data_IF_975154116424
#
_entry.id   IF_975154116424
#
_cell.length_a   1.000
_cell.length_b   1.000
_cell.length_c   1.000
_cell.angle_alpha   90.00
_cell.angle_beta   90.00
_cell.angle_gamma   90.00
#
_symmetry.space_group_name_H-M   'P 1'
#
loop_
_entity.id
_entity.type
_entity.pdbx_description
1 polymer ?
#
# COMPACT_ATOMS: atom_id res chain seq x y z
N UNK A 1 9.97 24.92 3.87
CA UNK A 1 9.33 25.17 5.04
C UNK A 1 9.22 26.46 5.27
N UNK A 2 10.28 27.20 5.58
CA UNK A 2 10.11 28.76 5.66
C UNK A 2 9.46 29.33 4.73
N UNK A 3 10.19 28.98 3.19
CA UNK A 3 9.63 29.84 1.92
C UNK A 3 7.87 29.70 1.86
N UNK A 4 7.44 28.50 1.84
CA UNK A 4 5.83 27.73 2.29
C UNK A 4 5.00 28.85 2.98
N UNK A 5 5.91 29.07 4.68
CA UNK A 5 4.83 29.54 5.15
C UNK A 5 4.93 31.22 5.11
N UNK A 6 5.85 31.94 4.32
CA UNK A 6 5.77 32.99 3.58
C UNK A 6 4.82 32.71 2.57
N UNK A 7 4.59 32.01 2.14
CA UNK A 7 3.58 32.09 0.97
C UNK A 7 2.10 31.85 2.01
N UNK A 8 2.10 31.04 3.10
CA UNK A 8 1.22 31.74 3.88
C UNK A 8 0.77 32.92 4.19
N UNK A 9 1.40 33.60 4.76
CA UNK A 9 1.62 34.97 5.10
C UNK A 9 1.53 35.69 3.85
N UNK A 10 1.43 35.47 2.86
CA UNK A 10 0.92 36.95 1.47
C UNK A 10 -0.61 36.57 1.25
N UNK A 11 -1.23 35.07 1.48
CA UNK A 11 -2.39 34.61 1.20
C UNK A 11 -3.28 35.03 2.35
N UNK A 12 -2.69 35.43 3.87
CA UNK A 12 -3.90 35.95 4.50
C UNK A 12 -3.42 37.73 4.64
N UNK A 13 -2.35 37.82 3.78
CA UNK A 13 -2.59 39.25 3.97
C UNK A 13 -3.40 40.05 2.62
N UNK A 14 -3.30 38.99 1.41
CA UNK A 14 -3.97 39.08 0.59
C UNK A 14 -5.65 38.64 0.48
N UNK A 15 -6.28 38.12 1.71
CA UNK A 15 -7.34 37.70 2.26
C UNK A 15 -8.01 39.24 3.20
N UNK A 16 -6.99 40.05 3.68
CA UNK A 16 -7.42 40.61 4.90
C UNK A 16 -7.34 42.07 3.80
N UNK A 17 -6.82 42.39 3.13
CA UNK A 17 -7.10 43.17 2.01
C UNK A 17 -8.42 43.44 1.21
N UNK A 18 -9.31 43.14 1.17
CA UNK A 18 -10.61 42.95 0.86
C UNK A 18 -11.57 44.33 0.62
N UNK A 19 -11.94 44.34 -0.26
CA UNK A 19 -13.27 45.40 -0.29
C UNK A 19 -14.10 43.96 -1.22
N UNK A 20 -15.02 43.77 -0.58
CA UNK A 20 -15.90 42.74 -0.71
C UNK A 20 -16.44 42.79 -2.74
N UNK A 21 -15.77 41.65 -3.14
CA UNK A 21 -15.80 41.67 -4.68
C UNK A 21 -16.84 40.52 -4.67
N UNK A 22 -18.11 40.43 -4.76
CA UNK A 22 -18.95 39.89 -5.56
C UNK A 22 -18.63 38.39 -7.04
N UNK A 23 -18.01 38.02 -6.05
CA UNK A 23 -17.68 36.47 -6.93
C UNK A 23 -18.07 35.30 -6.93
N UNK A 24 -18.08 34.42 -8.00
CA UNK A 24 -18.66 32.63 -7.29
C UNK A 24 -17.91 32.25 -6.68
N UNK A 25 -18.99 31.99 -5.60
CA UNK A 25 -17.90 31.15 -4.03
C UNK A 25 -17.72 29.40 -4.92
N UNK A 26 -16.58 29.25 -4.46
CA UNK A 26 -15.92 27.38 -5.83
C UNK A 26 -15.61 26.91 -4.10
N UNK A 27 -15.23 27.69 -2.66
CA UNK A 27 -14.48 26.60 -2.02
C UNK A 27 -14.68 27.26 -0.64
N UNK A 28 -15.31 26.36 0.73
CA UNK A 28 -15.85 26.15 1.60
C UNK A 28 -14.93 25.91 2.69
N UNK A 29 -14.91 26.35 4.13
CA UNK A 29 -14.52 25.03 5.06
C UNK A 29 -14.73 26.14 6.14
N UNK A 30 -14.84 25.68 7.65
CA UNK A 30 -15.49 25.85 8.73
C UNK A 30 -14.67 25.22 9.69
N UNK A 31 -14.58 25.70 11.08
CA UNK A 31 -14.29 24.97 11.87
C UNK A 31 -14.88 25.32 13.59
N UNK A 32 -15.05 24.79 14.25
CA UNK A 32 -15.94 24.91 15.62
C UNK A 32 -15.57 25.81 16.33
N UNK A 33 -16.08 27.30 16.68
CA UNK A 33 -15.61 27.82 17.43
C UNK A 33 -14.60 29.17 16.64
N UNK A 34 -14.28 29.02 15.39
CA UNK A 34 -13.41 29.89 14.61
C UNK A 34 -14.46 29.97 13.12
N UNK A 35 -15.42 30.25 12.88
CA UNK A 35 -16.42 30.21 12.23
C UNK A 35 -15.66 29.83 10.27
N UNK A 36 -16.42 30.26 9.34
CA UNK A 36 -16.17 29.71 8.06
C UNK A 36 -15.70 30.67 7.14
N UNK A 37 -15.10 30.03 6.08
CA UNK A 37 -14.22 30.87 4.73
C UNK A 37 -14.53 30.94 3.54
N UNK A 38 -15.34 31.69 2.90
CA UNK A 38 -16.30 31.61 1.47
C UNK A 38 -14.88 31.95 0.91
N UNK A 39 -13.97 31.13 -0.53
CA UNK A 39 -13.14 31.25 -1.25
C UNK A 39 -13.47 31.56 -2.61
N UNK A 40 -13.70 32.38 -3.36
CA UNK A 40 -13.97 32.42 -4.94
C UNK A 40 -12.72 31.92 -5.81
N UNK A 41 -12.91 31.19 -6.64
CA UNK A 41 -12.20 31.26 -7.91
C UNK A 41 -10.89 31.55 -7.28
N UNK A 42 -9.84 32.60 -7.57
CA UNK A 42 -8.91 33.39 -7.48
C UNK A 42 -8.47 33.04 -5.75
N UNK A 43 -9.08 33.15 -5.21
CA UNK A 43 -8.40 32.57 -3.60
C UNK A 43 -8.03 31.31 -3.71
N UNK A 44 -9.10 30.48 -4.13
CA UNK A 44 -8.82 29.21 -4.24
C UNK A 44 -8.10 28.65 -4.68
N UNK A 45 -7.28 28.75 -5.21
CA UNK A 45 -6.04 28.81 -6.61
C UNK A 45 -4.91 28.66 -5.62
N UNK A 46 -4.89 30.52 -5.20
CA UNK A 46 -4.10 30.63 -4.01
C UNK A 46 -3.88 29.51 -2.81
N UNK A 47 -4.62 29.84 -2.47
CA UNK A 47 -5.12 28.36 -0.96
C UNK A 47 -4.57 26.68 -2.04
N UNK A 48 -5.32 26.40 -2.61
CA UNK A 48 -4.43 25.10 -3.33
C UNK A 48 -3.18 25.25 -3.52
N UNK A 49 -2.69 26.14 -3.67
CA UNK A 49 -1.08 26.59 -4.29
C UNK A 49 -0.42 26.44 -2.84
N UNK A 50 -0.37 27.17 -1.82
CA UNK A 50 -0.05 27.79 -0.58
C UNK A 50 -0.22 26.28 -0.08
N UNK A 51 -1.33 25.56 0.13
CA UNK A 51 -1.34 24.15 0.69
C UNK A 51 -0.36 23.04 -0.28
N UNK A 52 -0.46 22.63 -1.05
CA UNK A 52 0.83 21.94 -1.95
C UNK A 52 1.93 22.20 -1.16
N UNK A 53 2.41 23.43 -1.14
CA UNK A 53 3.84 23.93 -1.08
C UNK A 53 3.93 23.33 0.80
N UNK A 54 2.94 23.73 1.00
CA UNK A 54 3.40 23.52 2.69
C UNK A 54 3.23 21.58 3.02
N UNK A 55 1.93 20.70 2.14
CA UNK A 55 2.16 19.55 1.91
C UNK A 55 3.85 18.48 1.60
N UNK A 56 3.56 19.53 0.35
CA UNK A 56 5.72 19.01 0.21
C UNK A 56 6.61 19.45 1.01
N UNK A 57 6.72 20.45 1.68
CA UNK A 57 7.52 20.70 2.42
C UNK A 57 7.61 20.45 4.05
N UNK A 58 6.58 19.91 4.50
CA UNK A 58 6.25 19.21 6.16
C UNK A 58 5.64 17.71 5.80
N UNK A 59 5.39 17.07 4.49
CA UNK A 59 5.12 15.73 4.47
C UNK A 59 6.39 14.86 4.11
N UNK A 60 7.19 14.29 5.16
CA UNK A 60 8.62 13.75 4.47
C UNK A 60 7.90 12.12 5.15
N UNK A 61 8.06 11.42 4.31
CA UNK A 61 8.44 9.87 4.54
C UNK A 61 6.64 9.52 4.46
N UNK A 62 5.64 9.97 4.34
CA UNK A 62 4.06 9.82 4.85
C UNK A 62 4.00 10.11 6.62
N UNK A 63 4.94 11.02 7.17
CA UNK A 63 5.09 11.21 8.43
C UNK A 63 4.01 11.74 9.15
N UNK A 64 3.17 12.70 8.02
CA UNK A 64 1.86 13.52 8.67
C UNK A 64 0.80 13.58 7.32
N UNK A 65 -0.05 13.66 8.18
CA UNK A 65 -1.22 13.29 7.01
C UNK A 65 -1.87 14.73 6.50
N UNK A 66 -2.07 14.72 5.02
CA UNK A 66 -2.12 15.81 4.46
C UNK A 66 -3.51 16.39 4.87
N UNK A 67 -4.70 15.70 4.90
CA UNK A 67 -5.30 16.29 5.99
C UNK A 67 -4.89 17.03 7.69
N UNK A 68 -4.48 16.44 7.77
CA UNK A 68 -3.56 17.35 9.56
C UNK A 68 -2.90 18.17 8.67
N UNK A 69 -2.44 18.60 7.76
CA UNK A 69 -1.64 19.68 7.13
C UNK A 69 -2.52 20.81 6.75
N UNK A 70 -3.81 20.41 6.19
CA UNK A 70 -5.16 21.09 5.49
C UNK A 70 -5.81 21.87 6.64
N UNK A 71 -5.92 21.01 7.75
CA UNK A 71 -6.40 21.66 8.68
C UNK A 71 -5.69 22.37 9.54
N UNK A 72 -4.55 22.24 9.87
CA UNK A 72 -3.65 22.71 10.26
C UNK A 72 -3.38 24.43 9.68
N UNK A 73 -3.61 24.60 8.34
CA UNK A 73 -3.49 25.38 7.37
C UNK A 73 -4.91 26.43 7.19
N UNK A 74 -6.03 25.25 7.33
CA UNK A 74 -7.55 26.26 7.53
C UNK A 74 -7.47 26.67 9.03
N UNK A 75 -7.02 26.59 9.90
CA UNK A 75 -6.97 26.85 11.54
C UNK A 75 -6.56 27.92 11.15
N UNK A 76 -5.08 27.98 10.82
CA UNK A 76 -4.39 29.50 11.13
C UNK A 76 -5.03 30.33 10.09
N UNK A 77 -5.89 30.15 9.17
CA UNK A 77 -6.55 31.04 7.87
C UNK A 77 -7.51 31.83 8.82
N UNK A 78 -8.24 30.79 9.49
CA UNK A 78 -10.00 31.26 9.97
C UNK A 78 -9.27 32.19 10.99
N UNK A 79 -8.16 32.05 12.15
CA UNK A 79 -7.01 32.64 13.53
C UNK A 79 -7.21 33.86 12.62
N UNK A 80 -6.61 33.55 11.84
CA UNK A 80 -5.85 35.33 11.07
C UNK A 80 -6.60 36.31 10.83
N UNK A 81 -8.01 35.57 10.23
CA UNK A 81 -9.29 36.22 9.43
C UNK A 81 -10.12 36.80 10.34
N UNK A 82 -10.72 35.93 11.49
CA UNK A 82 -11.53 36.18 12.55
C UNK A 82 -11.43 36.84 14.02
N UNK A 83 -10.20 37.78 14.03
CA UNK A 83 -10.00 38.23 15.60
C UNK A 83 -10.09 39.62 15.44
N UNK A 84 -11.66 40.08 15.85
CA UNK A 84 -12.04 41.61 16.04
C UNK A 84 -11.49 41.85 16.99
N UNK A 85 -10.96 41.39 18.08
CA UNK A 85 -10.50 41.62 19.84
C UNK A 85 -9.39 41.73 19.94
N UNK A 86 -8.34 42.83 19.76
CA UNK A 86 -6.91 42.19 20.07
C UNK A 86 -6.53 43.58 20.17
N UNK A 87 -5.76 43.62 21.25
CA UNK A 87 -4.33 44.84 21.75
C UNK A 87 -3.39 44.56 20.94
N UNK A 88 -3.10 43.85 20.32
CA UNK A 88 -2.16 43.41 19.25
C UNK A 88 -1.95 43.77 18.05
N UNK A 89 -0.56 44.21 17.52
CA UNK A 89 -1.08 44.64 16.31
C UNK A 89 -0.81 43.31 15.07
N UNK A 90 -1.33 43.61 14.20
CA UNK A 90 -2.21 42.72 12.85
C UNK A 90 -0.42 41.55 12.66
N UNK A 91 0.23 42.32 12.37
CA UNK A 91 1.73 41.69 11.80
C UNK A 91 1.92 40.63 13.48
N UNK A 92 1.63 40.75 14.90
CA UNK A 92 2.57 39.94 15.45
C UNK A 92 1.68 39.12 15.58
N UNK A 93 0.56 39.33 15.39
CA UNK A 93 -0.54 37.99 15.64
C UNK A 93 -0.72 37.45 14.00
N UNK A 94 0.11 37.85 12.97
CA UNK A 94 -0.10 36.59 11.55
C UNK A 94 1.60 35.68 11.62
N UNK A 95 2.23 36.49 12.60
CA UNK A 95 3.69 36.03 13.01
C UNK A 95 3.42 34.74 14.07
N UNK A 96 2.73 35.21 14.62
CA UNK A 96 2.10 34.20 16.30
C UNK A 96 1.44 32.98 15.56
N UNK A 97 0.23 33.14 14.76
CA UNK A 97 -0.35 32.29 14.13
C UNK A 97 0.70 31.35 13.18
N UNK A 98 1.35 31.96 12.10
CA UNK A 98 2.70 31.03 11.54
C UNK A 98 3.39 30.66 12.29
N UNK A 99 3.97 30.72 13.39
CA UNK A 99 4.73 30.01 14.12
C UNK A 99 4.15 28.66 14.75
N UNK A 100 2.68 29.27 15.46
CA UNK A 100 1.94 27.91 15.83
C UNK A 100 1.61 26.79 14.44
N UNK A 101 1.09 27.50 13.69
CA UNK A 101 1.27 26.50 12.18
C UNK A 101 2.52 25.59 11.82
N UNK A 102 3.38 26.24 11.93
CA UNK A 102 5.06 25.46 12.23
C UNK A 102 5.20 24.39 12.98
N UNK A 103 5.20 25.06 14.14
CA UNK A 103 5.43 24.08 15.71
C UNK A 103 4.35 23.02 15.04
N UNK A 104 2.81 23.13 14.79
CA UNK A 104 2.04 21.80 14.36
C UNK A 104 2.69 21.14 13.06
N UNK A 105 3.16 21.14 12.39
CA UNK A 105 3.84 20.44 10.92
C UNK A 105 4.91 20.44 11.32
N UNK A 106 6.10 20.38 12.11
CA UNK A 106 7.46 20.30 12.96
C UNK A 106 7.29 18.98 13.99
N UNK A 107 6.04 18.90 14.37
CA UNK A 107 5.75 18.02 15.89
C UNK A 107 6.69 17.10 15.67
N UNK A 108 7.47 16.72 16.66
CA UNK A 108 7.94 15.01 16.62
C UNK A 108 7.37 13.95 16.61
N UNK A 109 7.64 13.25 15.66
CA UNK A 109 7.09 11.80 15.65
C UNK A 109 7.01 10.99 17.30
N UNK A 110 5.78 10.27 17.43
CA UNK A 110 5.15 9.40 18.33
C UNK A 110 4.82 8.00 17.74
N UNK A 111 5.31 7.41 18.88
CA UNK A 111 5.35 6.10 18.77
C UNK A 111 3.64 5.66 18.94
N UNK A 112 2.99 4.51 17.30
CA UNK A 112 1.18 4.12 17.87
C UNK A 112 1.55 2.99 17.51
N UNK A 113 0.76 2.55 18.40
CA UNK A 113 0.33 0.54 17.97
C UNK A 113 -1.18 0.90 17.47
N UNK A 114 -0.47 0.13 16.19
CA UNK A 114 -2.24 0.18 15.29
C UNK A 114 -2.39 -0.90 15.17
N UNK A 115 -3.80 -1.53 15.91
CA UNK A 115 -4.65 -2.57 15.28
C UNK A 115 -5.40 -2.37 14.28
N UNK A 116 -5.22 -3.47 13.24
CA UNK A 116 -6.15 -3.48 11.68
C UNK A 116 -6.27 -4.71 12.00
N UNK A 117 -7.95 -4.93 11.49
CA UNK A 117 -8.94 -6.47 11.37
C UNK A 117 -8.22 -7.05 10.07
N UNK A 118 -7.85 -8.54 10.00
CA UNK A 118 -7.23 -8.93 8.58
C UNK A 118 -8.11 -10.07 8.60
N UNK A 119 -8.56 -10.48 7.34
CA UNK A 119 -9.44 -11.73 7.07
C UNK A 119 -7.92 -12.76 6.00
N UNK A 120 -8.63 -13.61 6.23
CA UNK A 120 -8.44 -14.64 5.43
C UNK A 120 -7.47 -15.59 6.02
N UNK A 121 -7.33 -15.23 7.26
CA UNK A 121 -5.70 -16.28 8.20
C UNK A 121 -6.77 -17.05 9.29
N UNK A 122 -6.16 -18.21 9.65
CA UNK A 122 -6.32 -19.19 10.29
C UNK A 122 -6.20 -18.51 11.78
N UNK A 123 -6.67 -18.76 13.05
CA UNK A 123 -6.41 -18.41 14.42
C UNK A 123 -5.37 -19.60 14.76
N UNK A 124 -4.95 -20.59 13.97
CA UNK A 124 -4.17 -21.60 14.40
C UNK A 124 -2.40 -21.85 13.98
N UNK A 125 -1.46 -21.38 15.23
CA UNK A 125 -0.55 -20.33 14.79
C UNK A 125 -0.18 -19.48 15.23
N UNK A 126 -1.59 -18.58 15.67
CA UNK A 126 -1.21 -16.95 16.39
C UNK A 126 -0.72 -17.14 17.80
N UNK A 127 -0.06 -16.23 18.33
CA UNK A 127 0.52 -14.84 17.87
C UNK A 127 1.79 -15.58 16.95
N UNK A 128 1.84 -14.75 15.45
CA UNK A 128 3.08 -15.07 14.53
C UNK A 128 3.41 -13.56 13.95
N UNK A 129 4.77 -13.38 14.32
CA UNK A 129 5.59 -12.23 13.95
C UNK A 129 6.40 -12.45 12.63
N UNK A 130 6.16 -11.31 11.44
CA UNK A 130 6.58 -11.49 10.01
C UNK A 130 7.05 -9.56 9.91
N UNK A 131 8.43 -9.47 9.84
CA UNK A 131 8.84 -7.99 10.37
C UNK A 131 8.27 -7.66 11.20
N UNK A 132 7.47 -6.19 11.18
CA UNK A 132 7.58 -5.15 11.97
C UNK A 132 6.03 -5.45 12.14
N UNK A 133 5.24 -6.80 11.73
CA UNK A 133 3.71 -6.80 12.00
C UNK A 133 3.64 -8.06 12.46
N UNK A 134 2.84 -8.24 13.24
CA UNK A 134 2.23 -9.30 14.63
C UNK A 134 0.88 -9.35 14.73
N UNK A 135 0.44 -10.93 13.79
CA UNK A 135 -1.04 -11.48 13.77
C UNK A 135 -1.41 -11.97 14.89
N UNK A 136 -2.19 -11.83 15.29
CA UNK A 136 -2.81 -12.17 16.96
C UNK A 136 -4.77 -12.55 16.76
N UNK A 137 -4.91 -13.23 18.00
CA UNK A 137 -6.67 -13.44 18.11
C UNK A 137 -7.04 -11.79 18.58
N UNK A 138 -7.79 -10.85 18.82
CA UNK A 138 -7.91 -10.04 19.13
C UNK A 138 -8.87 -10.60 20.63
N UNK A 139 -8.48 -11.18 21.68
CA UNK A 139 -9.29 -11.59 23.10
C UNK A 139 -9.70 -10.84 24.07
N UNK A 140 -10.12 -11.62 25.37
CA UNK A 140 -10.57 -10.51 26.13
C UNK A 140 -9.38 -9.90 26.88
N UNK A 141 -8.04 -10.39 26.56
CA UNK A 141 -6.64 -9.58 27.32
C UNK A 141 -6.52 -8.47 26.29
N UNK A 142 -6.68 -8.13 25.03
CA UNK A 142 -6.16 -6.79 24.49
C UNK A 142 -7.52 -6.14 24.66
N UNK A 143 -8.97 -6.72 24.89
CA UNK A 143 -9.78 -6.01 25.05
C UNK A 143 -10.24 -5.14 26.71
N UNK A 144 -9.41 -5.80 27.45
CA UNK A 144 -9.13 -5.50 28.85
C UNK A 144 -7.76 -4.20 28.80
N UNK A 145 -6.98 -4.83 27.84
CA UNK A 145 -5.91 -3.43 28.14
C UNK A 145 -6.22 -2.45 27.36
N UNK A 146 -7.15 -2.17 26.43
CA UNK A 146 -8.12 -1.09 25.73
C UNK A 146 -8.70 -0.10 26.67
N UNK A 147 -9.28 -0.62 27.57
CA UNK A 147 -10.26 -0.71 28.59
C UNK A 147 -9.63 0.37 29.67
N UNK A 148 -8.23 -0.13 29.91
CA UNK A 148 -7.30 0.39 30.63
C UNK A 148 -6.93 1.52 30.06
N UNK A 149 -6.45 1.63 28.77
CA UNK A 149 -6.10 2.71 28.22
C UNK A 149 -6.93 3.85 28.00
N UNK A 150 -8.61 3.45 27.86
CA UNK A 150 -9.03 4.84 27.70
C UNK A 150 -9.72 5.69 29.15
N UNK A 151 -9.95 4.27 30.37
CA UNK A 151 -9.10 4.64 31.37
C UNK A 151 -8.75 5.83 32.06
N UNK A 152 -7.52 5.58 31.51
CA UNK A 152 -6.22 6.75 31.79
C UNK A 152 -6.32 8.10 30.92
N UNK A 153 -7.23 7.99 29.93
CA UNK A 153 -7.16 8.82 29.27
C UNK A 153 -7.98 10.48 29.41
N UNK A 154 -7.50 11.66 29.64
CA UNK A 154 -7.57 13.01 30.64
C UNK A 154 -8.71 13.60 29.54
N UNK A 155 -8.32 13.17 28.30
CA UNK A 155 -9.08 14.58 27.55
C UNK A 155 -10.28 13.90 26.52
N UNK A 156 -10.55 12.80 26.72
CA UNK A 156 -12.16 12.45 26.66
C UNK A 156 -13.12 11.67 27.65
N UNK A 157 -13.04 12.73 28.69
CA UNK A 157 -13.88 12.47 29.64
C UNK A 157 -15.39 12.13 29.23
N UNK A 158 -15.74 12.96 27.81
CA UNK A 158 -17.01 12.30 27.92
C UNK A 158 -17.13 11.22 26.55
N UNK A 159 -15.83 10.53 26.41
CA UNK A 159 -16.23 9.29 25.25
C UNK A 159 -16.44 8.36 26.54
N UNK A 160 -17.70 7.64 26.42
CA UNK A 160 -18.21 6.48 27.22
C UNK A 160 -17.41 4.88 26.18
N UNK A 161 -16.59 4.53 27.47
CA UNK A 161 -16.41 3.19 26.87
C UNK A 161 -17.22 2.13 26.07
N UNK A 162 -18.36 2.02 26.65
CA UNK A 162 -19.49 2.00 25.74
C UNK A 162 -19.74 1.47 24.16
N UNK A 163 -19.88 2.81 24.02
CA UNK A 163 -19.54 3.05 22.19
C UNK A 163 -18.55 2.68 22.12
N UNK A 164 -17.26 2.82 22.67
CA UNK A 164 -16.12 2.66 21.79
C UNK A 164 -15.93 0.76 22.05
N UNK A 165 -16.37 -0.01 22.92
CA UNK A 165 -17.01 -1.33 23.28
C UNK A 165 -18.04 -2.04 21.83
N UNK A 166 -18.75 -1.85 21.87
CA UNK A 166 -19.59 -1.93 20.79
C UNK A 166 -18.80 -1.91 18.85
N UNK A 167 -17.81 -1.13 18.71
CA UNK A 167 -17.08 -1.03 17.80
C UNK A 167 -15.86 -2.06 17.96
N UNK A 168 -15.50 -2.43 18.82
CA UNK A 168 -14.29 -3.21 19.48
C UNK A 168 -15.11 -4.68 19.26
N UNK A 169 -16.54 -4.48 19.77
CA UNK A 169 -17.02 -5.94 19.23
C UNK A 169 -17.69 -6.53 18.66
N UNK A 170 -17.75 -5.21 17.56
CA UNK A 170 -18.87 -5.63 16.06
C UNK A 170 -17.03 -5.74 14.95
N UNK A 171 -16.13 -5.41 15.38
CA UNK A 171 -15.16 -5.01 14.10
C UNK A 171 -13.67 -5.47 14.25
N UNK A 172 -13.87 -5.89 15.73
CA UNK A 172 -12.43 -6.90 16.32
C UNK A 172 -12.72 -7.94 17.15
N UNK A 173 -13.34 -8.07 18.62
CA UNK A 173 -13.25 -9.34 18.95
C UNK A 173 -13.45 -10.67 18.47
N UNK A 174 -13.02 -11.21 19.16
CA UNK A 174 -12.27 -12.95 18.08
C UNK A 174 -11.57 -12.80 17.36
N UNK A 175 -11.66 -11.73 16.30
CA UNK A 175 -11.32 -11.79 14.84
C UNK A 175 -9.90 -11.45 15.12
N UNK A 176 -8.91 -11.90 13.97
CA UNK A 176 -7.47 -11.82 13.85
C UNK A 176 -7.17 -10.48 13.14
N UNK A 177 -6.28 -9.76 14.07
CA UNK A 177 -6.10 -8.70 14.00
C UNK A 177 -4.66 -8.46 13.99
N UNK A 178 -4.37 -7.80 12.73
CA UNK A 178 -2.27 -7.25 13.20
C UNK A 178 -2.46 -5.87 13.76
N UNK A 179 -0.91 -5.95 14.53
CA UNK A 179 -0.34 -5.21 15.41
C UNK A 179 1.20 -4.53 14.68
N UNK A 180 0.55 -3.26 14.07
CA UNK A 180 2.02 -2.91 13.88
C UNK A 180 2.26 -1.69 14.40
N UNK A 181 3.56 -1.54 15.04
CA UNK A 181 4.24 0.03 15.46
C UNK A 181 4.70 0.68 14.20
N UNK A 182 4.52 2.07 14.34
CA UNK A 182 4.56 3.40 13.92
C UNK A 182 5.31 4.28 14.62
N UNK A 183 5.96 5.12 13.77
CA UNK A 183 6.04 6.30 14.13
C UNK A 183 6.04 7.55 13.28
N UNK A 184 5.14 7.98 13.85
CA UNK A 184 3.92 9.58 13.00
C UNK A 184 3.57 10.61 13.73
N UNK A 185 3.55 11.98 13.60
CA UNK A 185 3.35 13.08 13.91
C UNK A 185 1.56 12.90 14.62
N UNK A 186 1.05 12.18 13.75
CA UNK A 186 -0.59 12.11 13.78
C UNK A 186 -0.89 10.87 13.61
N UNK A 187 -2.21 10.41 13.86
CA UNK A 187 -2.93 9.43 14.06
C UNK A 187 -3.21 8.65 12.62
N UNK A 188 -3.64 9.70 11.85
CA UNK A 188 -4.30 9.43 10.49
C UNK A 188 -2.96 8.92 9.51
N UNK A 189 -1.89 9.77 9.67
CA UNK A 189 -0.50 9.22 9.04
C UNK A 189 -0.07 7.77 9.49
N UNK A 190 -0.22 7.79 11.04
CA UNK A 190 0.16 6.48 11.90
C UNK A 190 -0.58 5.25 10.93
N UNK A 191 -1.78 5.58 10.81
CA UNK A 191 -2.48 4.60 10.04
C UNK A 191 -2.42 4.39 8.70
N UNK A 192 -2.51 5.07 8.13
CA UNK A 192 -1.65 4.71 6.54
C UNK A 192 -0.53 4.31 6.69
N UNK A 193 0.80 4.95 7.22
CA UNK A 193 1.96 3.73 7.26
C UNK A 193 1.64 2.18 8.23
N UNK A 194 1.15 2.35 8.52
CA UNK A 194 0.81 0.69 9.12
C UNK A 194 0.09 0.08 7.98
N UNK A 195 -0.92 0.83 7.74
CA UNK A 195 -1.58 -0.09 6.24
C UNK A 195 -0.57 -0.52 5.50
N UNK A 196 0.19 0.40 4.96
CA UNK A 196 0.81 0.17 3.86
C UNK A 196 2.17 -0.83 4.15
N UNK A 197 2.60 -0.93 5.42
CA UNK A 197 3.28 -1.95 5.71
C UNK A 197 2.22 -3.31 6.04
N UNK A 198 1.04 -3.48 6.54
CA UNK A 198 0.38 -4.30 6.23
C UNK A 198 0.06 -5.19 4.79
N UNK A 199 -0.06 -4.14 4.05
CA UNK A 199 -0.80 -4.82 3.09
C UNK A 199 0.83 -5.32 2.17
N UNK A 200 2.22 -4.53 2.34
CA UNK A 200 3.32 -5.37 2.36
C UNK A 200 3.15 -6.63 2.73
N UNK A 201 2.88 -7.07 3.37
CA UNK A 201 3.16 -8.47 4.63
C UNK A 201 2.26 -9.16 4.20
N UNK A 202 0.93 -8.68 3.94
CA UNK A 202 -0.13 -9.70 3.08
C UNK A 202 0.29 -10.42 1.44
N UNK A 203 1.11 -8.78 0.78
CA UNK A 203 1.36 -9.25 -0.41
C UNK A 203 2.38 -10.47 -0.85
N UNK A 204 3.08 -10.69 0.17
CA UNK A 204 4.29 -11.40 0.84
C UNK A 204 3.74 -12.48 0.97
N UNK A 205 2.72 -12.96 1.99
CA UNK A 205 2.32 -14.11 2.36
C UNK A 205 0.94 -14.84 1.26
N UNK A 206 0.50 -13.74 0.23
CA UNK A 206 -0.32 -14.22 -0.83
C UNK A 206 0.59 -15.34 -1.72
N UNK A 207 1.43 -14.42 -2.14
CA UNK A 207 2.81 -15.36 -2.65
C UNK A 207 3.65 -16.40 -2.32
N UNK A 208 3.74 -16.66 -0.97
CA UNK A 208 3.95 -18.09 -0.25
C UNK A 208 2.99 -18.97 -0.09
N UNK A 209 1.54 -18.44 -0.21
CA UNK A 209 0.36 -19.38 -0.01
C UNK A 209 0.25 -19.65 -1.50
N UNK A 210 0.53 -19.30 -2.40
CA UNK A 210 0.74 -20.17 -3.80
C UNK A 210 1.63 -21.27 -4.51
N UNK A 211 2.48 -20.86 -2.85
CA UNK A 211 3.56 -21.92 -3.17
C UNK A 211 3.10 -23.38 -2.37
N UNK A 212 2.26 -23.41 -1.24
CA UNK A 212 2.16 -24.38 -0.54
C UNK A 212 1.42 -24.68 -1.23
N UNK A 213 1.52 -26.46 -0.88
CA UNK A 213 0.73 -27.78 -1.41
C UNK A 213 -0.44 -27.72 -0.69
N UNK A 214 -1.58 -28.43 -1.63
CA UNK A 214 -2.88 -28.28 -1.07
C UNK A 214 -3.42 -27.33 -0.19
N UNK A 215 -3.28 -26.24 -0.58
CA UNK A 215 -3.55 -24.45 -0.36
C UNK A 215 -4.48 -23.78 -1.35
N UNK A 216 -4.90 -24.20 -2.53
CA UNK A 216 -5.45 -23.44 -3.17
C UNK A 216 -6.74 -22.02 -2.47
N UNK A 217 -6.21 -21.03 -3.52
CA UNK A 217 -7.15 -19.72 -2.70
C UNK A 217 -7.09 -19.75 -1.36
N UNK A 218 -6.25 -20.22 -0.54
CA UNK A 218 -5.85 -19.60 0.82
C UNK A 218 -5.57 -18.02 0.91
N UNK A 219 -6.00 -16.94 0.64
CA UNK A 219 -5.75 -15.33 0.69
C UNK A 219 -5.78 -14.71 1.72
N UNK A 220 -4.97 -13.94 2.03
CA UNK A 220 -5.40 -12.76 2.83
C UNK A 220 -5.63 -12.06 2.29
N UNK A 221 -5.86 -10.57 3.55
CA UNK A 221 -7.01 -9.40 2.51
C UNK A 221 -7.17 -8.70 3.80
N UNK A 222 -7.40 -7.76 3.59
CA UNK A 222 -8.07 -6.51 4.55
C UNK A 222 -9.38 -6.20 4.32
N UNK A 223 -10.37 -6.04 4.82
CA UNK A 223 -11.85 -5.60 4.59
C UNK A 223 -11.96 -4.78 4.00
N UNK A 224 -12.92 -5.02 3.17
CA UNK A 224 -13.51 -4.22 1.96
C UNK A 224 -12.60 -4.01 0.76
N UNK A 225 -11.34 -5.22 0.66
CA UNK A 225 -10.43 -4.81 -0.60
C UNK A 225 -11.09 -6.38 -1.23
N UNK A 226 -11.14 -7.39 -0.84
CA UNK A 226 -10.88 -8.65 -1.24
C UNK A 226 -12.29 -9.64 -0.73
N UNK A 227 -13.15 -9.08 -0.67
CA UNK A 227 -14.22 -10.23 0.46
C UNK A 227 -14.43 -10.97 -0.82
N UNK A 228 -15.13 -12.29 -0.33
CA UNK A 228 -15.88 -13.70 -0.98
C UNK A 228 -16.68 -13.04 -1.27
N UNK A 229 -17.61 -13.41 -2.71
CA UNK A 229 -19.34 -12.98 -2.83
C UNK A 229 -19.23 -14.35 -4.20
N UNK A 230 -20.32 -14.30 -4.26
CA UNK A 230 -20.96 -14.99 -5.23
C UNK A 230 -21.42 -13.97 -6.57
N UNK A 231 -20.84 -14.21 -7.65
CA UNK A 231 -20.88 -13.69 -8.89
C UNK A 231 -22.17 -14.35 -9.77
N UNK A 232 -23.32 -14.01 -10.12
CA UNK A 232 -24.75 -14.33 -10.87
C UNK A 232 -24.54 -13.80 -12.12
N UNK A 233 -24.80 -14.57 -13.19
CA UNK A 233 -25.24 -14.05 -14.23
C UNK A 233 -26.39 -14.78 -14.87
N UNK A 234 -27.70 -13.66 -16.04
CA UNK A 234 -28.28 -14.27 -16.35
C UNK A 234 -27.85 -14.12 -17.69
N UNK A 235 -28.14 -15.01 -18.17
CA UNK A 235 -27.82 -14.39 -19.86
C UNK A 235 -28.86 -15.00 -20.65
N UNK A 236 -29.47 -13.93 -21.24
CA UNK A 236 -30.61 -14.27 -21.91
C UNK A 236 -30.46 -14.37 -23.22
N UNK A 237 -31.02 -15.44 -24.70
CA UNK A 237 -30.75 -15.47 -25.77
C UNK A 237 -31.84 -14.82 -26.66
N UNK A 238 -31.63 -13.57 -26.88
CA UNK A 238 -32.00 -12.81 -27.61
C UNK A 238 -32.53 -12.87 -29.06
N UNK A 239 -31.74 -14.07 -29.70
CA UNK A 239 -32.42 -15.03 -31.12
C UNK A 239 -33.04 -15.66 -30.98
N UNK A 240 -33.65 -16.16 -30.59
CA UNK A 240 -34.56 -17.11 -30.02
C UNK A 240 -36.10 -16.92 -28.82
N UNK A 241 -35.53 -15.56 -28.35
CA UNK A 241 -36.72 -15.00 -27.25
C UNK A 241 -37.21 -16.04 -26.17
N UNK A 242 -36.54 -17.46 -26.08
CA UNK A 242 -37.00 -18.06 -25.31
C UNK A 242 -36.22 -19.40 -24.46
N UNK A 243 -34.94 -19.00 -24.91
CA UNK A 243 -33.31 -19.35 -23.59
C UNK A 243 -33.15 -18.54 -23.26
N UNK A 244 -32.51 -19.03 -21.78
CA UNK A 244 -31.56 -18.12 -20.93
C UNK A 244 -30.56 -19.42 -20.22
N UNK A 245 -29.46 -19.12 -19.29
CA UNK A 245 -28.63 -19.32 -18.68
C UNK A 245 -28.52 -18.32 -17.98
N UNK A 246 -28.27 -19.53 -16.87
CA UNK A 246 -27.55 -18.59 -15.23
C UNK A 246 -26.40 -19.41 -14.95
N UNK A 247 -25.11 -18.07 -14.57
CA UNK A 247 -24.26 -18.87 -14.41
C UNK A 247 -23.55 -18.30 -13.01
N UNK A 248 -23.29 -19.06 -11.59
CA UNK A 248 -23.18 -18.50 -10.81
C UNK A 248 -21.17 -19.06 -10.61
N UNK A 249 -20.94 -18.01 -9.84
CA UNK A 249 -19.02 -18.42 -9.54
C UNK A 249 -18.92 -17.66 -8.68
N UNK A 250 -18.03 -18.47 -7.37
CA UNK A 250 -17.91 -17.69 -6.22
C UNK A 250 -16.97 -17.04 -6.70
N UNK A 251 -16.47 -16.22 -6.40
CA UNK A 251 -15.28 -15.20 -6.55
C UNK A 251 -14.36 -15.18 -5.20
N UNK A 252 -13.05 -14.37 -5.07
CA UNK A 252 -12.22 -14.39 -3.94
C UNK A 252 -11.89 -15.27 -2.77
N UNK A 253 -11.02 -14.80 -1.94
CA UNK A 253 -10.62 -16.06 -0.95
C UNK A 253 -11.93 -16.92 -0.35
N UNK A 254 -11.14 -18.12 -0.93
CA UNK A 254 -12.20 -19.17 -1.16
C UNK A 254 -11.72 -20.13 0.12
N UNK A 255 -10.71 -20.09 1.28
CA UNK A 255 -9.93 -20.86 2.20
C UNK A 255 -9.16 -19.71 3.10
N UNK A 256 -8.77 -20.16 4.50
CA UNK A 256 -8.24 -19.28 5.18
C UNK A 256 -6.96 -19.82 5.35
N UNK A 257 -5.88 -18.87 5.64
CA UNK A 257 -4.29 -19.44 5.47
C UNK A 257 -4.22 -19.85 7.01
N UNK A 258 -3.69 -20.80 6.77
CA UNK A 258 -2.49 -20.95 7.77
C UNK A 258 -1.15 -20.69 8.11
N UNK A 259 -0.16 -19.77 8.83
CA UNK A 259 0.73 -19.17 8.22
C UNK A 259 2.04 -20.37 8.53
N UNK A 260 1.60 -21.48 9.56
CA UNK A 260 2.01 -22.51 9.86
C UNK A 260 2.36 -23.61 9.10
N UNK A 261 1.31 -23.40 7.77
CA UNK A 261 2.02 -24.50 7.01
C UNK A 261 3.11 -24.01 5.86
N UNK A 262 2.57 -22.30 5.40
CA UNK A 262 4.02 -21.73 5.04
C UNK A 262 5.14 -21.85 4.90
N UNK A 263 5.25 -22.02 6.49
CA UNK A 263 6.97 -22.44 7.61
C UNK A 263 6.78 -23.79 7.21
N UNK A 264 6.37 -24.91 7.46
CA UNK A 264 6.27 -26.26 7.23
C UNK A 264 6.65 -26.47 5.59
N UNK A 265 6.19 -25.84 4.62
CA UNK A 265 6.50 -25.83 3.39
C UNK A 265 7.61 -25.36 3.24
N UNK A 266 7.93 -24.21 3.41
CA UNK A 266 9.37 -23.79 3.20
C UNK A 266 10.42 -24.54 3.80
N UNK A 267 10.42 -25.23 4.83
CA UNK A 267 11.36 -26.62 5.54
C UNK A 267 11.67 -27.51 4.99
N UNK A 268 10.50 -27.99 4.03
CA UNK A 268 9.57 -29.43 3.44
C UNK A 268 10.60 -29.36 2.15
N UNK A 269 10.04 -27.63 1.33
CA UNK A 269 10.23 -28.06 -0.03
C UNK A 269 10.64 -26.86 -0.84
N UNK A 270 11.56 -25.93 0.34
CA UNK A 270 12.69 -24.63 0.36
C UNK A 270 11.95 -23.73 -0.56
N UNK A 271 10.57 -23.12 -0.41
CA UNK A 271 10.15 -22.18 -0.47
C UNK A 271 10.84 -20.59 -0.88
N UNK A 272 11.84 -20.50 0.12
CA UNK A 272 12.26 -19.42 0.52
C UNK A 272 11.43 -18.16 1.46
N UNK A 273 10.88 -18.99 1.96
CA UNK A 273 9.94 -17.93 3.16
C UNK A 273 10.76 -17.47 4.25
N UNK A 274 11.70 -18.23 4.55
CA UNK A 274 12.23 -18.06 5.96
C UNK A 274 13.53 -16.48 5.72
N UNK A 275 13.92 -17.11 4.36
CA UNK A 275 14.88 -15.71 3.89
C UNK A 275 14.22 -14.38 3.77
N UNK A 276 13.25 -14.44 3.07
CA UNK A 276 12.28 -13.25 3.26
C UNK A 276 11.99 -13.15 4.75
N UNK A 277 11.21 -13.52 5.33
CA UNK A 277 10.62 -13.00 6.80
C UNK A 277 12.18 -12.50 7.36
N UNK A 278 13.42 -12.95 7.12
CA UNK A 278 14.93 -12.30 7.69
C UNK A 278 15.24 -11.11 7.10
N UNK A 279 15.02 -10.63 5.85
CA UNK A 279 14.89 -9.71 5.02
C UNK A 279 13.88 -8.75 5.77
N UNK A 280 12.64 -9.01 5.86
CA UNK A 280 11.85 -8.32 6.30
C UNK A 280 12.00 -7.75 7.65
N UNK A 281 12.92 -8.68 8.50
CA UNK A 281 13.53 -8.02 9.68
C UNK A 281 14.49 -7.22 9.95
N UNK A 282 14.94 -6.89 8.94
CA UNK A 282 16.09 -5.74 8.75
C UNK A 282 15.67 -4.29 8.85
N UNK A 283 16.54 -3.35 9.88
CA UNK A 283 16.05 -2.11 9.60
C UNK A 283 16.56 -1.40 8.50
N UNK A 284 17.53 -1.94 7.32
CA UNK A 284 18.24 -1.41 6.62
C UNK A 284 17.98 -2.43 4.95
N UNK A 285 17.36 -2.94 4.54
CA UNK A 285 17.71 -3.50 3.22
C UNK A 285 18.23 -3.32 2.31
N UNK A 286 19.08 -3.30 1.60
CA UNK A 286 19.97 -3.39 0.66
C UNK A 286 19.42 -3.08 -0.69
N UNK A 287 19.96 -2.12 -1.81
CA UNK A 287 19.29 -2.23 -3.26
C UNK A 287 18.31 -3.33 -3.81
N UNK A 288 19.47 -3.79 -3.75
CA UNK A 288 18.83 -6.11 -4.40
C UNK A 288 17.54 -6.44 -3.59
N UNK A 289 17.61 -6.53 -2.09
CA UNK A 289 16.80 -6.87 -1.61
C UNK A 289 15.41 -6.16 -1.62
N UNK A 290 15.54 -4.73 -1.46
CA UNK A 290 14.52 -4.04 -1.63
C UNK A 290 13.63 -4.52 -3.27
N UNK A 291 14.93 -4.69 -4.40
CA UNK A 291 13.85 -5.18 -5.44
C UNK A 291 13.59 -6.36 -5.36
N UNK A 292 14.11 -7.55 -4.60
CA UNK A 292 13.32 -8.36 -4.80
C UNK A 292 12.45 -8.72 -3.79
N UNK A 293 11.85 -8.24 -2.65
CA UNK A 293 10.95 -7.68 -1.98
C UNK A 293 9.51 -7.32 -3.12
N UNK A 294 9.93 -6.01 -3.47
CA UNK A 294 9.07 -5.39 -4.31
C UNK A 294 8.52 -6.46 -5.47
N UNK A 295 9.36 -6.98 -6.24
CA UNK A 295 8.72 -8.16 -7.44
C UNK A 295 7.69 -9.02 -6.65
N UNK A 296 8.24 -9.82 -5.21
CA UNK A 296 7.33 -10.69 -4.44
C UNK A 296 5.90 -9.89 -3.79
N UNK A 297 5.82 -8.76 -3.59
CA UNK A 297 4.82 -7.98 -3.32
C UNK A 297 3.55 -7.87 -4.57
N UNK A 298 4.57 -7.19 -5.61
CA UNK A 298 3.35 -7.46 -7.04
C UNK A 298 3.00 -9.20 -7.73
N UNK A 299 3.46 -9.92 -7.57
CA UNK A 299 3.30 -11.36 -7.44
C UNK A 299 2.34 -11.69 -6.74
N UNK A 300 2.53 -11.44 -5.50
CA UNK A 300 1.65 -11.25 -4.49
C UNK A 300 0.31 -10.97 -4.82
N UNK A 301 0.28 -9.55 -5.33
CA UNK A 301 -1.38 -8.61 -5.57
C UNK A 301 -1.67 -9.30 -6.70
N UNK A 302 -0.78 -10.17 -8.32
CA UNK A 302 -1.25 -10.78 -9.39
C UNK A 302 -2.21 -12.06 -8.38
N UNK A 303 -1.55 -12.95 -7.61
CA UNK A 303 -2.28 -13.77 -7.12
C UNK A 303 -3.84 -13.44 -7.10
N UNK A 304 -3.94 -12.57 -6.41
CA UNK A 304 -4.97 -11.83 -5.42
C UNK A 304 -6.32 -11.19 -6.74
N UNK A 305 -5.51 -11.16 -7.76
CA UNK A 305 -6.41 -9.89 -8.51
C UNK A 305 -7.51 -10.89 -9.17
N UNK A 306 -9.16 -10.73 -8.99
CA UNK A 306 -10.17 -11.22 -10.06
C UNK A 306 -9.96 -11.28 -11.13
N UNK A 307 -8.88 -9.71 -11.63
CA UNK A 307 -9.26 -9.12 -13.19
C UNK A 307 -8.20 -10.10 -13.93
N UNK A 308 -8.06 -10.27 -15.04
CA UNK A 308 -7.01 -11.32 -15.54
C UNK A 308 -6.30 -9.91 -16.38
N UNK A 309 -5.89 -9.02 -17.15
CA UNK A 309 -5.79 -8.36 -17.55
C UNK A 309 -4.21 -7.84 -16.27
N UNK A 310 -5.50 -7.38 -14.87
CA UNK A 310 -4.63 -6.48 -14.38
C UNK A 310 -3.29 -8.01 -13.45
N UNK A 311 -3.83 -8.85 -13.30
CA UNK A 311 -2.73 -10.43 -12.92
C UNK A 311 -2.33 -10.40 -13.62
N UNK A 312 -1.91 -10.43 -15.26
CA UNK A 312 -1.05 -10.39 -15.79
C UNK A 312 0.17 -9.52 -15.95
N UNK A 313 -0.33 -8.15 -15.60
CA UNK A 313 0.16 -7.15 -15.67
C UNK A 313 0.82 -6.71 -14.27
N UNK A 314 0.28 -7.58 -13.59
CA UNK A 314 1.19 -6.95 -12.17
C UNK A 314 2.13 -8.39 -12.10
N UNK A 315 1.97 -9.77 -12.68
CA UNK A 315 3.30 -10.21 -12.45
C UNK A 315 4.33 -9.32 -13.86
N UNK A 316 4.26 -8.97 -15.12
CA UNK A 316 4.34 -8.67 -15.54
C UNK A 316 5.46 -7.60 -14.85
N UNK A 317 5.07 -6.60 -14.17
CA UNK A 317 5.25 -5.67 -13.34
C UNK A 317 6.80 -6.10 -12.20
N UNK A 318 6.39 -7.49 -11.45
CA UNK A 318 7.02 -8.25 -10.68
C UNK A 318 8.42 -8.91 -11.45
N UNK A 319 8.59 -9.42 -12.47
CA UNK A 319 9.29 -9.79 -13.38
C UNK A 319 10.64 -8.37 -13.90
N UNK A 320 9.35 -6.97 -14.13
CA UNK A 320 10.33 -6.41 -14.89
C UNK A 320 10.93 -5.15 -13.31
N UNK A 321 10.73 -5.30 -12.19
CA UNK A 321 11.23 -4.72 -11.02
C UNK A 321 12.58 -5.72 -10.86
N UNK A 322 12.58 -6.75 -11.01
CA UNK A 322 13.83 -7.41 -10.65
C UNK A 322 14.55 -7.66 -11.40
N UNK A 323 14.63 -7.83 -12.88
CA UNK A 323 15.05 -8.30 -14.03
C UNK A 323 15.88 -7.37 -14.35
N UNK A 324 15.25 -6.43 -14.54
CA UNK A 324 15.56 -5.17 -15.25
C UNK A 324 16.15 -3.86 -14.27
N UNK A 325 16.34 -4.20 -13.05
CA UNK A 325 16.60 -3.33 -11.93
C UNK A 325 17.90 -2.16 -11.96
N UNK A 326 18.40 -2.50 -12.66
CA UNK A 326 19.84 -1.68 -13.19
C UNK A 326 19.58 -0.83 -14.15
N UNK A 327 18.75 -0.74 -15.29
CA UNK A 327 18.26 -0.31 -16.12
C UNK A 327 16.87 -0.18 -16.73
N UNK A 328 15.72 0.88 -16.35
CA UNK A 328 14.58 0.93 -16.89
C UNK A 328 14.58 1.38 -18.69
N UNK A 329 15.70 1.79 -19.14
CA UNK A 329 15.30 2.14 -20.53
C UNK A 329 15.98 1.83 -21.13
N UNK A 330 16.70 0.54 -21.05
CA UNK A 330 17.27 -0.42 -22.35
C UNK A 330 16.11 -1.22 -23.32
N UNK A 331 16.03 -1.84 -24.11
CA UNK A 331 15.65 -2.53 -25.44
C UNK A 331 14.40 -3.54 -24.45
N UNK A 332 13.23 -3.30 -23.61
CA UNK A 332 12.95 -4.06 -22.85
C UNK A 332 12.65 -5.89 -22.81
N UNK A 333 12.25 -6.11 -23.88
CA UNK A 333 11.95 -7.55 -24.43
C UNK A 333 13.19 -8.18 -24.98
N UNK A 334 14.14 -7.91 -25.46
CA UNK A 334 15.10 -9.04 -25.14
C UNK A 334 15.92 -9.06 -24.48
N UNK A 335 16.53 -8.05 -23.78
CA UNK A 335 17.11 -7.98 -22.07
C UNK A 335 16.13 -8.94 -21.23
N UNK A 336 15.03 -8.91 -20.55
CA UNK A 336 14.13 -9.64 -20.12
C UNK A 336 14.27 -10.96 -20.55
N UNK A 337 13.97 -11.51 -21.85
CA UNK A 337 13.90 -12.47 -22.37
C UNK A 337 15.50 -13.47 -22.03
N UNK A 338 16.09 -12.80 -22.45
CA UNK A 338 17.58 -13.15 -22.54
C UNK A 338 17.74 -13.71 -20.50
N UNK A 339 17.39 -12.69 -19.73
CA UNK A 339 18.12 -12.45 -18.45
C UNK A 339 17.11 -13.83 -17.69
N UNK A 340 15.70 -13.61 -18.17
CA UNK A 340 14.71 -14.37 -17.44
C UNK A 340 15.22 -16.03 -17.86
N UNK A 341 15.72 -16.35 -18.95
CA UNK A 341 16.02 -17.37 -19.92
C UNK A 341 17.26 -17.91 -18.58
N UNK A 342 18.39 -17.27 -18.80
CA UNK A 342 19.66 -17.85 -18.17
C UNK A 342 19.55 -17.99 -16.79
N UNK A 343 18.40 -16.96 -15.91
CA UNK A 343 18.06 -17.39 -14.60
C UNK A 343 17.41 -18.79 -14.17
N UNK A 344 16.35 -19.44 -15.47
CA UNK A 344 15.49 -20.27 -14.60
C UNK A 344 15.59 -21.67 -15.84
N UNK A 345 16.47 -21.14 -16.92
CA UNK A 345 16.81 -22.45 -17.72
C UNK A 345 17.92 -23.06 -17.52
N UNK A 346 18.48 -24.39 -17.00
CA UNK A 346 20.18 -25.18 -16.49
C UNK A 346 20.03 -25.46 -17.99
N UNK A 347 19.38 -26.36 -18.74
CA UNK A 347 19.83 -26.78 -20.36
C UNK A 347 19.43 -26.18 -21.36
N UNK A 348 20.79 -25.99 -22.20
CA UNK A 348 20.27 -25.30 -23.66
C UNK A 348 19.27 -25.47 -24.39
N UNK A 349 18.50 -26.42 -24.20
CA UNK A 349 17.55 -27.24 -25.19
C UNK A 349 16.39 -26.34 -24.29
N UNK A 350 15.91 -26.28 -23.12
CA UNK A 350 15.01 -25.56 -22.25
C UNK A 350 14.90 -24.03 -22.49
N UNK A 351 16.70 -23.25 -22.82
CA UNK A 351 16.27 -21.77 -23.08
C UNK A 351 15.50 -21.39 -24.27
N UNK A 352 15.47 -22.15 -25.38
CA UNK A 352 14.60 -21.82 -26.46
C UNK A 352 13.34 -21.53 -26.08
N UNK A 353 12.87 -22.81 -25.69
CA UNK A 353 11.13 -22.60 -25.13
C UNK A 353 11.03 -21.71 -24.00
N UNK A 354 12.23 -21.21 -23.11
CA UNK A 354 11.60 -19.94 -22.09
C UNK A 354 11.70 -18.65 -22.76
N UNK A 355 12.62 -18.61 -23.57
CA UNK A 355 12.85 -17.59 -24.91
C UNK A 355 11.51 -17.12 -25.52
N UNK A 356 11.27 -18.10 -26.03
CA UNK A 356 9.76 -17.86 -26.62
C UNK A 356 9.08 -17.41 -25.88
N UNK A 357 8.70 -18.25 -24.82
CA UNK A 357 7.51 -17.94 -24.37
C UNK A 357 7.12 -16.42 -23.81
N UNK A 358 8.76 -16.48 -23.03
CA UNK A 358 8.64 -15.17 -22.43
C UNK A 358 8.50 -13.62 -23.83
N UNK A 359 9.12 -14.14 -24.81
CA UNK A 359 8.67 -13.23 -26.18
C UNK A 359 7.09 -12.84 -26.23
N UNK A 360 6.50 -14.27 -26.37
CA UNK A 360 4.76 -13.94 -26.78
C UNK A 360 4.12 -13.42 -25.58
N UNK A 361 4.39 -13.84 -24.19
CA UNK A 361 3.99 -13.05 -23.02
C UNK A 361 4.48 -11.51 -23.50
N UNK A 362 5.64 -10.74 -23.64
CA UNK A 362 5.69 -9.69 -23.71
C UNK A 362 5.29 -8.49 -24.54
N UNK A 363 5.02 -9.63 -25.90
CA UNK A 363 4.11 -9.06 -26.80
C UNK A 363 2.46 -8.81 -26.37
N UNK A 364 1.87 -9.80 -25.71
CA UNK A 364 0.84 -9.91 -25.06
C UNK A 364 0.84 -8.78 -24.41
N UNK A 365 1.70 -8.38 -23.21
CA UNK A 365 1.92 -7.48 -22.31
C UNK A 365 2.00 -5.75 -23.15
N UNK A 366 2.00 -5.80 -24.27
CA UNK A 366 2.93 -4.41 -25.00
C UNK A 366 1.39 -4.29 -25.77
N UNK A 367 0.66 -4.93 -26.33
CA UNK A 367 -0.69 -5.04 -26.78
C UNK A 367 -1.53 -4.72 -26.16
N UNK A 368 -1.69 -5.14 -24.63
CA UNK A 368 -2.90 -4.87 -23.35
C UNK A 368 -2.81 -3.85 -23.26
N UNK A 369 -1.52 -3.40 -22.72
CA UNK A 369 -0.82 -1.63 -22.52
C UNK A 369 -1.61 -1.22 -23.89
N UNK A 370 -0.93 -1.47 -24.79
CA UNK A 370 -1.59 0.02 -25.91
C UNK A 370 -2.50 0.12 -26.39
N UNK A 371 -2.77 -1.17 -27.09
CA UNK A 371 -4.29 -1.33 -27.84
C UNK A 371 -5.71 -1.55 -26.78
N UNK A 372 -5.53 -1.83 -25.20
CA UNK A 372 -6.49 -2.10 -24.41
C UNK A 372 -7.99 -2.79 -24.61
N UNK A 373 -8.21 -3.56 -25.81
CA UNK A 373 -8.58 -4.93 -26.10
C UNK A 373 -8.13 -6.24 -26.41
N UNK A 374 -7.04 -6.59 -25.65
CA UNK A 374 -6.03 -7.52 -25.36
C UNK A 374 -6.68 -8.04 -24.96
N UNK A 375 -7.50 -9.09 -24.90
CA UNK A 375 -8.10 -10.84 -23.76
C UNK A 375 -6.64 -11.51 -23.77
N UNK A 376 -6.85 -11.60 -22.37
CA UNK A 376 -5.86 -12.73 -21.95
C UNK A 376 -5.99 -13.92 -21.68
N UNK A 377 -5.71 -14.87 -22.42
CA UNK A 377 -6.35 -16.38 -22.43
C UNK A 377 -5.58 -17.10 -20.46
N UNK A 378 -6.17 -17.97 -20.31
CA UNK A 378 -5.36 -18.84 -19.13
C UNK A 378 -4.09 -19.19 -19.39
N UNK A 379 -3.81 -19.55 -20.23
CA UNK A 379 -2.43 -20.08 -21.03
C UNK A 379 -1.66 -18.96 -20.68
N UNK A 380 -1.96 -17.95 -20.80
CA UNK A 380 -1.24 -16.63 -20.87
C UNK A 380 -0.53 -16.49 -19.21
N UNK A 381 -2.05 -16.61 -19.09
CA UNK A 381 -1.50 -15.99 -16.93
C UNK A 381 -0.70 -16.58 -16.44
N UNK A 382 -1.11 -18.12 -16.31
CA UNK A 382 -0.30 -19.07 -16.34
C UNK A 382 0.73 -19.55 -16.53
N UNK A 383 1.19 -19.11 -17.50
CA UNK A 383 2.38 -19.07 -18.28
C UNK A 383 3.52 -17.75 -17.50
N UNK A 384 2.44 -16.45 -17.18
CA UNK A 384 3.33 -15.41 -16.76
C UNK A 384 4.04 -15.67 -15.49
N UNK A 385 2.67 -16.31 -14.58
CA UNK A 385 2.57 -16.38 -12.99
C UNK A 385 3.89 -17.55 -12.92
N UNK A 386 3.92 -18.63 -13.61
CA UNK A 386 4.90 -19.94 -13.82
C UNK A 386 6.16 -19.21 -13.86
N UNK A 387 6.84 -18.43 -14.56
CA UNK A 387 7.83 -17.28 -14.86
C UNK A 387 8.34 -16.61 -14.10
N UNK A 388 7.82 -15.60 -13.63
CA UNK A 388 7.69 -14.87 -12.35
C UNK A 388 8.29 -15.89 -10.97
N UNK A 389 7.03 -16.81 -10.56
CA UNK A 389 7.14 -17.82 -9.06
C UNK A 389 8.70 -18.00 -9.50
N UNK A 390 9.03 -19.15 -10.58
CA UNK A 390 10.06 -19.39 -10.93
C UNK A 390 11.61 -18.73 -10.50
N UNK A 391 11.71 -17.45 -11.20
CA UNK A 391 12.54 -16.36 -11.21
C UNK A 391 12.50 -15.99 -9.66
N UNK A 392 11.73 -15.79 -8.78
CA UNK A 392 11.58 -15.22 -7.70
C UNK A 392 11.99 -16.28 -6.66
N UNK A 393 11.15 -17.38 -6.71
CA UNK A 393 11.96 -18.69 -5.69
C UNK A 393 13.10 -19.18 -6.19
N UNK A 394 13.74 -18.89 -7.24
CA UNK A 394 15.12 -19.27 -7.65
C UNK A 394 15.80 -18.24 -6.60
N UNK A 395 15.57 -16.88 -6.86
CA UNK A 395 16.22 -15.83 -6.08
C UNK A 395 15.91 -15.79 -4.96
N UNK A 396 14.97 -16.43 -3.96
CA UNK A 396 15.21 -16.41 -2.83
C UNK A 396 15.69 -17.71 -1.93
N UNK A 397 15.90 -18.57 -2.92
CA UNK A 397 16.60 -20.17 -2.41
C UNK A 397 18.01 -20.07 -2.55
N UNK A 398 18.96 -19.46 -3.57
CA UNK A 398 19.87 -19.62 -4.22
C UNK A 398 20.95 -19.23 -3.33
N UNK A 399 21.69 -19.72 -2.24
CA UNK A 399 22.72 -18.84 -1.40
C UNK A 399 23.88 -17.78 -2.34
N UNK A 400 23.89 -17.96 -3.46
CA UNK A 400 24.54 -16.96 -4.79
C UNK A 400 23.63 -15.48 -4.86
N UNK A 401 22.32 -15.74 -4.66
CA UNK A 401 21.47 -14.23 -4.73
C UNK A 401 21.41 -13.77 -3.66
N UNK A 402 20.68 -14.40 -2.47
CA UNK A 402 20.92 -14.14 -1.26
C UNK A 402 22.36 -13.59 -0.34
N UNK A 403 23.39 -13.34 -1.26
CA UNK A 403 24.51 -13.03 -0.70
C UNK A 403 24.67 -11.27 -1.67
N UNK A 404 23.75 -11.23 -2.52
CA UNK A 404 23.84 -9.82 -3.47
C UNK A 404 23.21 -8.95 -2.57
N UNK A 405 24.17 -7.53 -2.73
CA UNK A 405 23.82 -6.55 -1.94
C UNK A 405 23.54 -5.60 -3.10
N UNK A 406 23.32 -5.50 -3.91
CA UNK A 406 23.10 -4.15 -5.24
C UNK A 406 22.53 -5.20 -6.04
N UNK A 407 21.80 -4.36 -7.17
CA UNK A 407 21.37 -4.57 -8.56
C UNK A 407 22.25 -4.94 -9.67
N UNK A 408 23.19 -3.99 -9.39
CA UNK A 408 24.57 -4.27 -10.62
C UNK A 408 25.50 -5.68 -10.12
N UNK A 409 25.46 -6.22 -8.93
CA UNK A 409 25.97 -7.88 -9.04
C UNK A 409 24.91 -8.64 -9.35
N UNK A 410 24.02 -8.52 -9.60
CA UNK A 410 22.74 -9.36 -9.72
C UNK A 410 23.07 -9.48 -11.40
N UNK A 411 23.41 -8.07 -12.44
CA UNK A 411 23.43 -7.51 -13.61
C UNK A 411 24.51 -8.40 -14.38
N UNK A 412 25.59 -8.13 -13.31
CA UNK A 412 26.65 -8.87 -14.09
C UNK A 412 26.66 -10.53 -14.03
N UNK A 413 26.39 -10.69 -12.84
CA UNK A 413 26.27 -12.43 -12.98
C UNK A 413 25.02 -13.16 -14.13
N UNK A 414 24.06 -11.99 -14.46
CA UNK A 414 23.04 -12.29 -16.07
C UNK A 414 24.19 -12.00 -16.52
N UNK A 415 25.03 -11.35 -16.75
CA UNK A 415 25.73 -11.16 -18.57
C UNK A 415 27.06 -11.98 -18.54
N UNK A 416 27.67 -12.32 -17.07
CA UNK A 416 28.69 -13.76 -17.14
C UNK A 416 27.90 -14.78 -17.70
N UNK A 417 26.48 -15.10 -17.35
CA UNK A 417 25.29 -16.32 -17.43
C UNK A 417 25.67 -16.51 -19.10
N UNK A 418 25.36 -15.46 -19.91
CA UNK A 418 25.08 -14.77 -21.03
C UNK A 418 26.44 -15.40 -22.18
N UNK A 419 27.60 -14.52 -21.69
CA UNK A 419 28.33 -14.95 -22.52
C UNK A 419 29.21 -16.16 -22.16
N UNK A 420 28.63 -17.07 -21.52
CA UNK A 420 29.09 -18.78 -21.25
C UNK A 420 28.32 -19.92 -22.37
#
# INVERSE_FOLDING_TARGET
>A
MDESLRSVKLLIEFLNSKTEENGEKVLYFERQGLGGLHLNYKESSRYRECLRDLASSSVRDDDLSLKTVEGAFQEALLKALCSNDCSTPENLRIDEIVENLKRKLTAKRIPYRCFIPVCGIKEKGLPFSIGQVEFTVFDDLLVNQFKEIVAKHTIQKNFKWEGLKEDIDRSFYKKICSLVVVEAKDYEAAQVIAIKKLRRVLDILNFFSALTPFNPNALTYLPGDLEPYLFETIILNEADGASYNTASKKVGPLQELEISRIVESDKNNDIGFNYIISILQKNNLNSFEKALITAIQWAGRAIVSNRREEAFLLYAIALESIILVDNPNAELSYRLRTRVTHLIAKKPENRNEVANTVKELYNSRSKLVHDGKYEITDLEIDSMKSISIRCLKRLSIDPLFQKMTSPDMFSDWLEDQILR
#
